data_IF_453716254898
#
_entry.id   IF_453716254898
#
_cell.length_a   1.000
_cell.length_b   1.000
_cell.length_c   1.000
_cell.angle_alpha   90.00
_cell.angle_beta   90.00
_cell.angle_gamma   90.00
#
_symmetry.space_group_name_H-M   'P 1'
#
loop_
_entity.id
_entity.type
_entity.pdbx_description
1 polymer ?
#
# COMPACT_ATOMS: atom_id res chain seq x y z
N UNK A 1 -48.49 -17.51 11.34
CA UNK A 1 -48.32 -16.67 12.47
C UNK A 1 -46.99 -16.15 11.87
N UNK A 2 -46.42 -15.13 11.45
CA UNK A 2 -44.96 -14.88 11.51
C UNK A 2 -44.39 -14.08 12.37
N UNK A 3 -43.15 -14.58 12.79
CA UNK A 3 -42.41 -13.53 13.86
C UNK A 3 -40.95 -13.95 12.74
N UNK A 4 -40.14 -13.17 12.23
CA UNK A 4 -39.14 -12.87 11.78
C UNK A 4 -38.72 -13.10 13.26
N UNK A 5 -37.94 -13.74 13.66
CA UNK A 5 -36.47 -14.28 14.68
C UNK A 5 -35.76 -13.34 14.50
N UNK A 6 -35.96 -12.24 14.30
CA UNK A 6 -34.89 -10.87 14.74
C UNK A 6 -34.62 -10.87 15.99
N UNK A 7 -33.33 -12.01 16.97
CA UNK A 7 -33.53 -11.93 18.37
C UNK A 7 -32.77 -13.01 18.34
N UNK A 8 -32.70 -14.16 17.88
CA UNK A 8 -31.35 -14.66 17.90
C UNK A 8 -29.78 -13.68 17.39
N UNK A 9 -29.56 -13.40 18.09
CA UNK A 9 -28.10 -12.81 17.89
C UNK A 9 -27.24 -14.07 17.57
N UNK A 10 -27.27 -14.05 15.94
CA UNK A 10 -26.54 -15.16 15.85
C UNK A 10 -25.06 -14.88 16.35
N UNK A 11 -24.51 -15.55 17.40
CA UNK A 11 -23.10 -15.53 17.43
C UNK A 11 -22.47 -15.67 16.72
N UNK A 12 -22.65 -16.20 15.87
CA UNK A 12 -21.58 -16.97 14.57
C UNK A 12 -21.33 -15.24 13.44
N UNK A 13 -22.07 -14.37 13.74
CA UNK A 13 -21.59 -13.21 12.73
C UNK A 13 -20.80 -12.30 13.99
N UNK A 14 -21.46 -12.46 15.22
CA UNK A 14 -20.21 -11.64 16.39
C UNK A 14 -18.75 -12.50 16.16
N UNK A 15 -18.80 -13.15 15.38
CA UNK A 15 -17.32 -14.13 15.09
C UNK A 15 -16.05 -13.23 15.38
N UNK A 16 -15.27 -13.84 15.93
CA UNK A 16 -13.65 -13.16 16.86
C UNK A 16 -13.05 -13.19 14.57
N UNK A 17 -13.29 -13.55 13.82
CA UNK A 17 -13.47 -13.62 12.55
C UNK A 17 -13.66 -12.30 11.84
N UNK A 18 -14.78 -11.73 12.42
CA UNK A 18 -14.67 -10.47 11.62
C UNK A 18 -13.79 -9.35 11.82
N UNK A 19 -13.73 -9.18 13.61
CA UNK A 19 -12.44 -8.06 13.93
C UNK A 19 -11.16 -8.60 13.41
N UNK A 20 -10.62 -9.78 13.16
CA UNK A 20 -9.51 -10.23 12.73
C UNK A 20 -9.46 -9.47 11.24
N UNK A 21 -10.50 -9.82 10.19
CA UNK A 21 -9.87 -9.46 8.94
C UNK A 21 -9.89 -7.76 9.14
N UNK A 22 -10.62 -7.00 9.93
CA UNK A 22 -9.94 -5.66 10.01
C UNK A 22 -8.78 -5.39 10.38
N UNK A 23 -8.07 -6.09 11.38
CA UNK A 23 -6.74 -5.69 11.12
C UNK A 23 -6.19 -6.32 10.42
N UNK A 24 -5.92 -7.28 9.78
CA UNK A 24 -5.48 -7.65 8.74
C UNK A 24 -5.49 -7.14 7.53
N UNK A 25 -6.72 -6.39 7.18
CA UNK A 25 -6.95 -5.12 6.42
C UNK A 25 -5.80 -4.13 6.27
N UNK A 26 -5.73 -3.79 7.80
CA UNK A 26 -4.94 -2.66 8.10
C UNK A 26 -3.40 -3.17 7.90
N UNK A 27 -3.06 -4.21 8.14
CA UNK A 27 -1.47 -4.89 8.23
C UNK A 27 -1.18 -4.62 6.46
N UNK A 28 -1.99 -5.37 6.06
CA UNK A 28 -2.01 -5.56 4.49
C UNK A 28 -1.18 -4.21 3.87
N UNK A 29 -2.48 -3.06 3.79
CA UNK A 29 -2.50 -1.90 3.25
C UNK A 29 -1.36 -1.28 3.89
N UNK A 30 -1.42 -1.08 5.13
CA UNK A 30 -0.22 -0.57 6.28
C UNK A 30 -1.06 0.84 6.87
N UNK A 31 -0.72 0.47 8.03
CA UNK A 31 -1.00 1.47 9.04
C UNK A 31 -0.96 2.62 9.54
N UNK A 32 0.01 3.08 8.26
CA UNK A 32 0.91 4.64 8.01
C UNK A 32 -0.30 5.66 7.73
N UNK A 33 -2.09 4.89 7.35
CA UNK A 33 -2.52 6.04 6.25
C UNK A 33 -3.68 5.68 6.07
N UNK A 34 -4.95 6.39 6.17
CA UNK A 34 -6.21 5.78 5.89
C UNK A 34 -6.30 5.09 4.58
N UNK A 35 -5.62 5.40 3.53
CA UNK A 35 -5.77 4.71 2.69
C UNK A 35 -4.98 3.13 2.00
N UNK A 36 -4.09 2.77 3.26
CA UNK A 36 -3.49 1.68 3.91
C UNK A 36 -5.16 0.71 3.61
N UNK A 37 -5.32 0.66 4.76
CA UNK A 37 -6.38 0.16 4.98
C UNK A 37 -7.74 -0.22 4.31
N UNK A 38 -7.80 0.55 3.44
CA UNK A 38 -9.15 0.36 2.31
C UNK A 38 -8.27 -0.30 1.19
N UNK A 39 -7.13 -0.08 0.76
CA UNK A 39 -6.56 -0.85 -0.65
C UNK A 39 -6.12 -2.14 -0.14
N UNK A 40 -6.45 -2.37 1.39
CA UNK A 40 -6.16 -4.30 2.10
C UNK A 40 -7.69 -4.58 1.92
N UNK A 41 -8.13 -3.55 2.28
CA UNK A 41 -9.54 -4.02 2.67
C UNK A 41 -10.18 -4.88 1.25
N UNK A 42 -9.98 -4.00 0.04
CA UNK A 42 -9.81 -4.51 -1.57
C UNK A 42 -9.20 -5.76 -1.73
N UNK A 43 -7.88 -5.55 -0.98
CA UNK A 43 -6.98 -6.60 -1.88
C UNK A 43 -7.79 -8.17 -1.10
N UNK A 44 -7.70 -7.89 0.30
CA UNK A 44 -8.25 -9.11 0.84
C UNK A 44 -9.80 -9.80 0.52
N UNK A 45 -10.46 -8.80 0.80
CA UNK A 45 -12.16 -8.62 0.16
C UNK A 45 -11.97 -9.79 -1.22
N UNK A 46 -11.56 -9.24 -2.49
CA UNK A 46 -11.03 -9.49 -3.76
C UNK A 46 -10.93 -11.19 -3.31
N UNK A 47 -9.42 -11.47 -2.61
CA UNK A 47 -9.04 -12.77 -1.87
C UNK A 47 -10.25 -14.09 -1.50
N UNK A 48 -11.07 -12.94 -0.43
CA UNK A 48 -11.82 -13.86 0.14
C UNK A 48 -12.81 -14.15 -0.96
N UNK A 49 -13.30 -13.72 -2.17
CA UNK A 49 -14.39 -13.90 -2.73
C UNK A 49 -14.00 -15.15 -3.52
N UNK A 50 -12.54 -14.93 -4.37
CA UNK A 50 -11.96 -16.46 -4.82
C UNK A 50 -11.73 -17.73 -4.11
N UNK A 51 -11.55 -17.43 -3.04
CA UNK A 51 -10.93 -18.70 -1.99
C UNK A 51 -12.28 -18.71 -1.09
N UNK A 52 -13.32 -18.37 -0.83
CA UNK A 52 -14.41 -18.76 -0.01
C UNK A 52 -15.07 -19.46 -1.45
N UNK A 53 -15.24 -19.51 -2.34
CA UNK A 53 -15.84 -20.62 -3.37
C UNK A 53 -15.82 -21.88 -3.77
N UNK A 54 -14.52 -22.14 -2.72
CA UNK A 54 -13.77 -23.38 -3.24
C UNK A 54 -13.81 -24.05 -2.18
N UNK A 55 -13.21 -23.27 -0.86
CA UNK A 55 -12.75 -23.91 0.30
C UNK A 55 -13.54 -23.07 1.30
N UNK A 56 -14.17 -22.99 2.05
CA UNK A 56 -15.10 -21.64 2.96
C UNK A 56 -13.77 -22.19 4.32
N UNK A 57 -13.62 -23.28 4.47
CA UNK A 57 -12.82 -23.52 5.63
C UNK A 57 -11.01 -23.44 5.86
N UNK A 58 -10.71 -23.29 4.68
CA UNK A 58 -9.57 -22.91 4.08
C UNK A 58 -9.44 -21.40 4.58
N UNK A 59 -9.94 -20.51 4.17
CA UNK A 59 -10.05 -18.96 4.14
C UNK A 59 -9.55 -18.47 5.43
N UNK A 60 -9.69 -18.86 6.65
CA UNK A 60 -9.00 -18.82 8.03
C UNK A 60 -7.75 -18.65 7.97
N UNK A 61 -7.40 -20.07 7.60
CA UNK A 61 -5.49 -20.12 7.26
C UNK A 61 -5.28 -19.51 6.34
N UNK A 62 -5.65 -18.78 5.16
CA UNK A 62 -5.15 -18.40 4.40
C UNK A 62 -4.87 -17.06 5.06
N UNK A 63 -5.66 -16.29 6.04
CA UNK A 63 -6.13 -15.13 6.26
C UNK A 63 -4.69 -15.11 7.41
N UNK A 64 -4.82 -16.43 8.14
CA UNK A 64 -3.54 -16.12 9.18
C UNK A 64 -1.92 -15.86 8.39
N UNK A 65 -2.08 -16.91 7.78
CA UNK A 65 -0.71 -16.86 6.93
C UNK A 65 -0.40 -15.81 6.30
N UNK A 66 -1.27 -14.84 5.55
CA UNK A 66 -1.14 -13.74 4.87
C UNK A 66 -0.89 -12.36 6.03
N UNK A 67 -1.18 -12.48 7.57
CA UNK A 67 -1.15 -11.62 8.42
C UNK A 67 0.37 -11.80 8.86
N UNK A 68 0.88 -13.51 9.54
CA UNK A 68 2.18 -13.63 9.42
C UNK A 68 2.84 -13.16 7.76
N UNK A 69 3.14 -13.57 6.83
CA UNK A 69 3.85 -12.77 5.96
C UNK A 69 3.75 -11.81 5.37
N UNK A 70 2.94 -10.78 5.59
CA UNK A 70 3.26 -9.74 5.93
C UNK A 70 3.39 -8.99 6.75
N UNK A 71 3.10 -9.34 8.18
CA UNK A 71 3.58 -8.32 9.25
C UNK A 71 5.89 -8.72 9.32
N UNK A 72 6.09 -10.17 9.15
CA UNK A 72 7.33 -10.53 8.77
C UNK A 72 7.91 -9.85 7.68
N UNK A 73 7.33 -9.61 6.35
CA UNK A 73 8.13 -9.40 5.14
C UNK A 73 7.92 -8.27 4.30
N UNK A 74 6.16 -7.01 5.54
CA UNK A 74 6.27 -6.12 4.58
C UNK A 74 5.17 -5.52 5.76
N UNK A 75 6.64 -4.96 7.12
CA UNK A 75 6.27 -4.24 8.53
C UNK A 75 5.11 -2.90 8.39
N UNK A 76 5.54 -2.17 7.11
CA UNK A 76 5.25 -1.34 7.05
C UNK A 76 3.81 -1.36 5.90
N UNK A 77 3.16 -2.58 5.43
CA UNK A 77 2.89 -2.95 4.67
C UNK A 77 2.44 -2.31 3.42
N UNK A 78 1.69 -2.51 2.13
CA UNK A 78 1.93 -2.34 0.72
C UNK A 78 2.33 -0.77 0.21
N UNK A 79 1.23 0.02 0.97
CA UNK A 79 1.43 1.21 0.57
C UNK A 79 2.92 2.22 1.23
N UNK A 80 3.26 2.11 2.57
CA UNK A 80 4.57 2.20 3.00
C UNK A 80 5.95 1.85 2.27
N UNK A 81 5.27 0.36 1.43
CA UNK A 81 6.48 0.38 1.11
C UNK A 81 6.91 0.17 -0.62
N UNK A 82 5.92 0.79 -1.43
CA UNK A 82 5.83 1.89 -2.27
C UNK A 82 5.97 3.32 -2.08
N UNK A 83 5.59 3.84 -1.49
CA UNK A 83 6.18 5.42 -1.23
C UNK A 83 7.47 5.40 -0.97
N UNK A 84 8.05 4.59 -0.82
CA UNK A 84 9.79 4.44 -0.17
C UNK A 84 10.60 4.02 -1.50
N UNK A 85 10.00 3.11 -2.38
CA UNK A 85 9.94 3.17 -3.41
C UNK A 85 10.37 4.10 -4.24
N UNK A 86 8.54 4.69 -4.42
CA UNK A 86 8.56 6.20 -5.45
C UNK A 86 9.11 7.22 -5.06
N UNK A 87 9.63 7.35 -3.58
CA UNK A 87 10.48 8.56 -3.38
C UNK A 87 12.15 8.17 -3.68
N UNK A 88 12.50 7.21 -3.49
CA UNK A 88 13.74 6.80 -3.75
C UNK A 88 14.37 6.70 -5.68
N UNK A 89 12.90 6.65 -6.10
CA UNK A 89 13.13 6.85 -7.78
C UNK A 89 13.36 7.79 -8.42
N UNK A 90 12.48 8.83 -7.32
CA UNK A 90 12.22 10.65 -7.54
C UNK A 90 13.66 11.32 -7.59
N UNK A 91 14.39 11.10 -6.45
CA UNK A 91 15.26 11.29 -6.14
C UNK A 91 16.15 11.15 -7.22
N UNK A 92 16.75 9.90 -7.14
CA UNK A 92 17.47 9.47 -8.56
C UNK A 92 17.21 10.29 -9.73
N UNK A 93 15.93 10.33 -10.57
CA UNK A 93 15.61 11.49 -11.31
C UNK A 93 16.01 12.83 -11.37
N UNK A 94 15.17 13.57 -10.08
CA UNK A 94 15.98 14.63 -10.00
C UNK A 94 17.34 14.99 -9.57
N UNK A 95 17.98 13.75 -9.75
CA UNK A 95 19.92 14.00 -9.67
C UNK A 95 19.88 14.06 -10.89
N UNK A 96 19.48 13.13 -12.07
CA UNK A 96 20.05 13.01 -13.17
C UNK A 96 19.62 13.96 -13.63
N UNK A 97 18.22 15.14 -13.54
CA UNK A 97 17.91 16.17 -14.23
C UNK A 97 18.77 17.50 -14.03
N UNK A 98 19.12 17.20 -12.81
CA UNK A 98 20.43 18.13 -12.05
C UNK A 98 22.15 18.53 -13.16
N UNK A 99 21.99 17.23 -13.02
CA UNK A 99 23.29 17.06 -13.59
C UNK A 99 23.25 16.97 -15.17
N UNK A 100 21.99 16.97 -16.14
CA UNK A 100 22.17 17.09 -17.23
C UNK A 100 21.86 18.47 -17.68
N UNK A 101 21.28 19.30 -16.76
CA UNK A 101 21.15 21.00 -16.87
C UNK A 101 22.46 21.87 -16.29
N UNK A 102 23.48 21.18 -16.17
CA UNK A 102 24.56 21.74 -15.66
C UNK A 102 25.68 21.35 -16.61
N UNK A 103 25.29 20.56 -17.27
CA UNK A 103 26.12 20.62 -19.16
C UNK A 103 25.97 21.38 -20.07
N UNK A 104 25.20 21.77 -20.12
CA UNK A 104 24.95 23.11 -20.96
C UNK A 104 25.98 24.02 -20.84
N UNK A 105 27.18 24.12 -21.39
CA UNK A 105 28.26 25.27 -21.56
C UNK A 105 27.73 26.40 -21.42
N UNK A 106 28.52 27.17 -20.28
CA UNK A 106 28.92 28.38 -20.21
C UNK A 106 29.89 28.75 -21.30
N UNK A 107 29.28 28.92 -22.29
CA UNK A 107 30.21 29.45 -23.27
C UNK A 107 29.87 30.89 -24.22
N UNK A 108 29.04 31.54 -23.50
CA UNK A 108 28.77 33.31 -23.96
C UNK A 108 29.54 33.95 -23.02
N UNK A 109 30.63 33.41 -22.06
CA UNK A 109 30.82 34.55 -21.02
C UNK A 109 32.36 35.58 -20.95
N UNK A 110 32.94 34.71 -22.60
CA UNK A 110 34.26 35.94 -22.65
C UNK A 110 34.14 36.31 -24.19
N UNK A 111 33.72 37.56 -24.24
CA UNK A 111 34.02 38.06 -25.49
C UNK A 111 33.85 39.50 -24.90
N UNK A 112 34.41 40.14 -23.74
CA UNK A 112 34.60 41.71 -23.52
C UNK A 112 35.96 41.48 -22.78
N UNK A 113 36.58 41.94 -23.74
CA UNK A 113 37.93 43.07 -23.04
C UNK A 113 37.96 44.84 -24.29
N UNK A 114 37.42 45.36 -23.41
CA UNK A 114 37.45 46.86 -23.92
C UNK A 114 38.64 47.70 -24.51
N UNK A 115 38.45 48.80 -24.33
CA UNK A 115 38.68 49.68 -25.49
C UNK A 115 39.39 51.12 -26.06
N UNK A 116 40.17 50.57 -26.98
CA UNK A 116 40.89 51.68 -27.75
C UNK A 116 41.71 51.07 -28.96
N UNK A 117 41.06 52.06 -29.94
CA UNK A 117 41.38 52.89 -30.67
C UNK A 117 40.90 53.41 -31.83
#
# INVERSE_FOLDING_TARGET
LYVPQVGIINPGEFAPVNSIEIVVWAAVGGRGTLLGPVIGALLVNFGKSTFTAIAPESWLFVLGGLFVFVTLFLPKGIVGTFDQGWRALRERRASAEAEKGEAAPADDAHAVPNPAE
#
